data_IF_759821286726
#
_entry.id   IF_759821286726
#
_cell.length_a   1.000
_cell.length_b   1.000
_cell.length_c   1.000
_cell.angle_alpha   90.00
_cell.angle_beta   90.00
_cell.angle_gamma   90.00
#
_symmetry.space_group_name_H-M   'P 1'
#
loop_
_entity.id
_entity.type
_entity.pdbx_description
1 polymer ?
#
# COMPACT_ATOMS: atom_id res chain seq x y z
N UNK A 1 2.68 -5.91 19.54
CA UNK A 1 2.72 -7.51 19.39
C UNK A 1 2.02 -7.61 18.35
N UNK A 2 2.05 -7.92 16.77
CA UNK A 2 1.10 -7.93 15.93
C UNK A 2 0.20 -8.70 15.80
N UNK A 3 0.91 -10.13 15.54
CA UNK A 3 0.20 -11.33 15.68
C UNK A 3 -0.90 -11.70 16.72
N UNK A 4 -2.55 -11.85 16.75
CA UNK A 4 -3.39 -12.44 18.16
C UNK A 4 -2.95 -13.43 18.58
N UNK A 5 -3.98 -13.87 19.64
CA UNK A 5 -3.24 -15.04 20.60
C UNK A 5 -3.50 -16.33 19.88
N UNK A 6 -4.18 -16.58 18.96
CA UNK A 6 -4.63 -17.89 17.87
C UNK A 6 -3.56 -18.02 16.81
N UNK A 7 -3.00 -17.03 16.16
CA UNK A 7 -1.66 -16.98 15.75
C UNK A 7 -0.68 -17.29 16.36
N UNK A 8 -0.64 -16.64 17.17
CA UNK A 8 0.85 -17.14 18.13
C UNK A 8 0.51 -18.74 18.74
N UNK A 9 -0.84 -18.87 19.19
CA UNK A 9 -0.76 -20.01 19.32
C UNK A 9 -0.42 -21.34 18.21
N UNK A 10 -0.89 -20.74 16.99
CA UNK A 10 -0.12 -21.85 15.74
C UNK A 10 0.78 -21.91 14.86
N UNK A 11 1.76 -20.52 15.68
CA UNK A 11 2.75 -20.88 15.23
C UNK A 11 3.45 -21.43 16.47
N UNK A 12 3.55 -21.51 17.43
CA UNK A 12 4.00 -22.45 18.73
C UNK A 12 4.19 -24.02 18.67
N UNK A 13 2.27 -24.22 18.03
CA UNK A 13 1.81 -25.45 17.53
C UNK A 13 3.22 -25.86 16.48
N UNK A 14 3.28 -25.19 15.28
CA UNK A 14 4.23 -25.56 13.92
C UNK A 14 5.59 -25.24 14.50
N UNK A 15 6.02 -24.95 16.10
CA UNK A 15 7.26 -25.43 16.36
C UNK A 15 8.17 -24.11 16.69
N UNK A 16 7.60 -22.88 16.49
CA UNK A 16 8.26 -21.73 16.88
C UNK A 16 8.61 -21.21 18.46
N UNK A 17 9.37 -20.46 18.99
CA UNK A 17 9.74 -20.67 20.10
C UNK A 17 9.13 -18.95 20.39
N UNK A 18 8.41 -18.68 21.72
CA UNK A 18 8.16 -16.97 22.32
C UNK A 18 8.96 -16.06 21.39
N UNK A 19 10.39 -16.46 21.11
CA UNK A 19 10.85 -15.39 21.08
C UNK A 19 11.39 -15.08 19.36
N UNK A 20 10.93 -16.13 18.77
CA UNK A 20 11.38 -16.36 17.49
C UNK A 20 9.76 -15.61 16.97
N UNK A 21 8.73 -15.80 17.22
CA UNK A 21 7.11 -15.49 17.65
C UNK A 21 8.03 -13.54 17.83
N UNK A 22 8.06 -12.99 18.08
CA UNK A 22 8.61 -11.57 18.54
C UNK A 22 9.22 -11.43 18.06
N UNK A 23 10.34 -11.97 17.53
CA UNK A 23 11.33 -11.41 16.35
C UNK A 23 10.67 -11.39 14.80
N UNK A 24 9.78 -12.29 14.87
CA UNK A 24 9.08 -12.40 13.28
C UNK A 24 8.17 -11.26 13.17
N UNK A 25 7.25 -11.11 14.34
CA UNK A 25 6.57 -10.00 14.48
C UNK A 25 7.06 -8.78 14.79
N UNK A 26 8.30 -8.26 15.08
CA UNK A 26 9.25 -6.69 14.61
C UNK A 26 9.54 -6.33 13.14
N UNK A 27 10.02 -7.77 12.67
CA UNK A 27 10.24 -7.89 11.44
C UNK A 27 9.03 -7.22 10.54
N UNK A 28 8.35 -7.89 10.49
CA UNK A 28 6.92 -7.42 10.17
C UNK A 28 6.28 -5.95 9.88
N UNK A 29 6.43 -5.51 11.23
CA UNK A 29 6.34 -3.90 11.30
C UNK A 29 7.89 -3.22 10.93
N UNK A 30 8.44 -3.37 10.97
CA UNK A 30 10.07 -3.37 10.15
C UNK A 30 9.79 -3.07 8.54
N UNK A 31 9.38 -4.47 7.83
CA UNK A 31 8.89 -4.22 6.62
C UNK A 31 7.85 -3.43 6.20
N UNK A 32 6.69 -3.28 6.82
CA UNK A 32 5.48 -2.20 6.61
C UNK A 32 6.24 -0.87 6.71
N UNK A 33 7.01 -0.52 7.35
CA UNK A 33 7.48 1.41 7.53
C UNK A 33 8.56 1.19 6.34
N UNK A 34 9.66 0.14 5.70
CA UNK A 34 9.91 0.08 4.64
C UNK A 34 8.78 -0.25 3.31
N UNK A 35 7.98 -0.69 3.15
CA UNK A 35 6.97 -0.79 2.55
C UNK A 35 6.23 1.00 1.90
N UNK A 36 5.73 1.90 3.29
CA UNK A 36 5.55 2.87 3.27
C UNK A 36 6.21 3.58 2.85
N UNK A 37 7.45 3.51 2.80
CA UNK A 37 9.03 4.03 2.39
C UNK A 37 9.18 4.64 0.84
N UNK A 38 8.76 3.08 0.40
CA UNK A 38 9.16 2.49 -0.67
C UNK A 38 8.03 3.04 -1.97
N UNK A 39 6.66 3.48 -1.38
CA UNK A 39 5.73 3.66 -1.99
C UNK A 39 5.38 4.97 -2.27
N UNK A 40 5.92 6.02 -0.97
CA UNK A 40 6.21 7.44 -0.91
C UNK A 40 7.59 7.95 -2.00
N UNK A 41 8.42 6.64 -2.34
CA UNK A 41 9.87 7.24 -3.20
C UNK A 41 8.94 7.08 -4.21
N UNK A 42 8.23 5.87 -4.65
CA UNK A 42 7.45 5.83 -5.82
C UNK A 42 7.02 7.04 -6.33
N UNK A 43 6.06 7.71 -5.71
CA UNK A 43 5.55 9.26 -5.91
C UNK A 43 6.46 9.85 -6.14
N UNK A 44 7.47 9.95 -5.58
CA UNK A 44 8.46 11.63 -5.49
C UNK A 44 8.95 11.90 -6.96
N UNK A 45 8.61 13.33 -7.07
CA UNK A 45 9.36 13.44 -8.23
C UNK A 45 8.60 13.13 -9.25
N UNK A 46 7.44 12.26 -9.79
CA UNK A 46 6.40 11.95 -10.98
C UNK A 46 5.35 13.51 -10.90
N UNK A 47 5.25 13.86 -12.25
CA UNK A 47 4.62 14.77 -12.30
C UNK A 47 2.64 13.97 -12.74
N UNK A 48 2.80 12.63 -13.26
CA UNK A 48 2.17 11.84 -13.70
C UNK A 48 1.88 10.37 -13.55
N UNK A 49 1.37 9.92 -12.86
CA UNK A 49 0.92 8.43 -13.18
C UNK A 49 -0.44 8.07 -13.90
N UNK A 50 -0.17 6.38 -13.80
CA UNK A 50 -1.07 5.98 -14.65
C UNK A 50 -2.06 4.80 -14.09
N UNK A 51 -3.08 4.83 -13.52
CA UNK A 51 -3.59 3.63 -12.99
C UNK A 51 -4.76 2.60 -13.63
N UNK A 52 -5.30 1.91 -13.03
CA UNK A 52 -6.74 1.17 -13.11
C UNK A 52 -7.63 1.68 -12.91
N UNK A 53 -7.76 2.76 -11.87
CA UNK A 53 -8.34 2.82 -11.22
C UNK A 53 -10.21 2.91 -11.64
N UNK A 54 -11.21 2.50 -11.33
CA UNK A 54 -12.82 2.51 -12.38
C UNK A 54 -13.33 3.95 -11.63
N UNK A 55 -13.29 5.09 -12.49
CA UNK A 55 -13.75 6.04 -12.13
C UNK A 55 -15.21 5.89 -13.15
N UNK A 56 -15.98 6.71 -12.92
CA UNK A 56 -17.74 6.67 -13.23
C UNK A 56 -17.49 7.85 -14.39
N UNK A 57 -17.54 7.26 -15.95
CA UNK A 57 -17.62 7.90 -16.37
C UNK A 57 -16.15 8.12 -17.47
N UNK A 58 -15.77 7.26 -16.73
CA UNK A 58 -14.11 6.87 -17.81
C UNK A 58 -14.41 6.15 -18.92
N UNK A 59 -13.81 6.53 -20.52
CA UNK A 59 -14.01 5.70 -21.75
C UNK A 59 -12.55 4.88 -21.68
N UNK A 60 -11.72 5.07 -20.31
CA UNK A 60 -10.67 3.99 -20.75
C UNK A 60 -10.38 2.83 -19.62
N UNK A 61 -10.20 2.25 -20.03
CA UNK A 61 -9.57 1.15 -18.73
C UNK A 61 -8.05 1.31 -17.59
N UNK A 62 -7.31 2.59 -18.36
CA UNK A 62 -6.14 3.31 -18.04
C UNK A 62 -6.53 4.72 -17.47
N UNK A 63 -6.52 5.21 -16.26
CA UNK A 63 -6.47 6.14 -15.90
C UNK A 63 -5.30 7.31 -15.76
N UNK A 64 -4.99 8.65 -16.02
CA UNK A 64 -4.07 9.63 -16.21
C UNK A 64 -4.12 10.13 -14.50
N UNK A 65 -3.31 10.37 -13.69
CA UNK A 65 -3.63 11.25 -12.18
C UNK A 65 -2.03 12.40 -12.30
N UNK A 66 -2.26 13.97 -11.88
CA UNK A 66 -1.32 14.41 -11.60
C UNK A 66 -1.25 14.56 -9.78
N UNK A 67 -0.70 13.79 -9.18
CA UNK A 67 -0.59 13.59 -7.59
C UNK A 67 0.28 14.51 -7.37
N UNK A 68 -0.74 15.31 -6.18
CA UNK A 68 -0.29 16.59 -5.27
C UNK A 68 0.99 16.18 -4.42
N UNK A 69 0.68 15.05 -3.48
CA UNK A 69 1.28 14.32 -2.78
C UNK A 69 0.98 12.67 -2.02
N UNK A 70 1.29 11.84 -1.11
CA UNK A 70 1.03 11.09 -1.21
C UNK A 70 1.49 10.85 0.88
N UNK A 71 0.89 10.39 1.54
CA UNK A 71 1.44 10.58 2.74
C UNK A 71 0.83 9.79 3.94
N UNK A 72 2.45 8.66 4.06
CA UNK A 72 2.18 7.28 4.59
C UNK A 72 2.13 7.16 6.06
N UNK A 73 1.44 6.23 6.96
CA UNK A 73 2.29 6.33 8.23
C UNK A 73 2.04 4.84 8.37
N UNK A 74 2.35 4.17 9.27
CA UNK A 74 2.59 2.54 9.91
C UNK A 74 1.72 2.58 11.49
N UNK A 75 0.66 1.74 11.57
CA UNK A 75 0.26 1.68 13.00
C UNK A 75 0.85 -0.26 13.39
N UNK A 76 1.78 -0.48 13.64
CA UNK A 76 2.44 -1.61 13.63
C UNK A 76 2.15 -2.26 12.09
N UNK A 77 1.62 -3.16 11.75
CA UNK A 77 2.00 -3.93 10.39
C UNK A 77 0.57 -3.43 9.42
N UNK A 78 0.24 -2.31 10.17
CA UNK A 78 -0.82 -1.50 9.24
C UNK A 78 -0.55 -0.83 8.57
N UNK A 79 -0.91 -0.55 7.37
CA UNK A 79 0.45 0.76 6.51
C UNK A 79 -1.09 1.81 6.19
N UNK A 80 -1.50 3.07 6.41
CA UNK A 80 -2.83 3.55 5.97
C UNK A 80 -1.94 5.14 5.40
N UNK A 81 -2.96 5.76 4.86
CA UNK A 81 -2.06 7.23 4.57
C UNK A 81 -3.74 8.19 3.91
N UNK A 82 -2.97 9.21 3.41
CA UNK A 82 -4.14 9.73 2.33
C UNK A 82 -3.04 9.75 0.67
N UNK A 83 -4.00 9.48 -0.74
CA UNK A 83 -3.08 10.23 -1.37
C UNK A 83 -4.29 11.97 -1.80
N UNK A 84 -3.50 12.20 -2.76
CA UNK A 84 -4.13 13.31 -3.25
C UNK A 84 -3.75 13.32 -4.42
N UNK A 85 -4.83 13.98 -5.07
CA UNK A 85 -4.54 14.11 -7.02
C UNK A 85 -4.83 15.76 -7.18
N UNK A 86 -4.63 16.12 -8.02
CA UNK A 86 -5.37 17.74 -8.41
C UNK A 86 -7.30 17.79 -8.09
N UNK A 87 -7.12 18.60 -7.38
CA UNK A 87 -8.87 18.47 -6.84
C UNK A 87 -9.46 17.78 -5.58
N UNK A 88 -9.24 16.38 -5.68
CA UNK A 88 -9.55 15.58 -5.05
C UNK A 88 -8.52 14.71 -4.10
N UNK A 89 -8.91 13.78 -3.10
CA UNK A 89 -8.29 12.71 -2.72
C UNK A 89 -8.71 11.55 -1.87
N UNK A 90 -7.83 10.80 -1.77
CA UNK A 90 -8.51 9.64 -0.98
C UNK A 90 -7.70 8.69 0.07
N UNK A 91 -8.24 8.28 1.04
CA UNK A 91 -7.73 7.28 2.51
C UNK A 91 -7.17 6.00 1.03
N UNK A 92 -6.05 5.66 1.88
CA UNK A 92 -5.42 4.60 1.80
C UNK A 92 -5.35 3.53 3.32
N UNK A 93 -5.27 2.20 2.92
CA UNK A 93 -5.63 1.39 3.73
C UNK A 93 -4.87 0.41 3.90
N UNK A 94 -3.98 0.27 2.88
CA UNK A 94 -2.76 -0.66 2.46
C UNK A 94 -2.13 -0.17 1.22
N UNK A 95 -0.76 -1.27 1.36
CA UNK A 95 -0.14 -0.91 -0.32
C UNK A 95 0.82 -1.60 -0.27
N UNK A 96 1.32 -1.82 -1.32
CA UNK A 96 2.92 -2.91 -1.81
C UNK A 96 3.26 -2.74 -2.89
N UNK A 97 4.87 -3.05 -3.07
CA UNK A 97 5.09 -2.79 -4.00
C UNK A 97 4.87 -3.86 -4.88
N UNK A 98 5.08 -3.98 -6.31
CA UNK A 98 4.22 -4.50 -7.19
C UNK A 98 5.94 -4.68 -8.09
N UNK A 99 6.79 -3.86 -8.70
CA UNK A 99 7.91 -3.63 -9.62
C UNK A 99 8.60 -2.75 -9.25
N UNK A 100 9.71 -2.04 -9.43
CA UNK A 100 10.37 -0.62 -9.44
C UNK A 100 9.33 0.33 -10.03
N UNK A 101 8.79 0.40 -11.06
CA UNK A 101 7.71 0.70 -11.73
C UNK A 101 5.98 0.71 -11.57
N UNK A 102 5.64 0.20 -10.77
CA UNK A 102 4.20 -0.22 -9.59
C UNK A 102 3.87 -0.49 -8.75
N UNK A 103 2.90 0.19 -7.89
CA UNK A 103 2.59 -0.19 -6.49
C UNK A 103 1.18 -0.34 -6.76
N UNK A 104 0.47 -0.91 -6.18
CA UNK A 104 -0.74 -1.12 -5.34
C UNK A 104 -1.28 -0.34 -4.30
N UNK A 105 -2.50 0.19 -4.32
CA UNK A 105 -2.77 0.74 -3.02
C UNK A 105 -4.30 0.29 -2.69
N UNK A 106 -5.23 0.01 -1.57
CA UNK A 106 -6.29 -0.53 -0.97
C UNK A 106 -6.73 0.64 -0.51
N UNK A 107 -7.53 1.00 -1.47
CA UNK A 107 -8.30 2.80 -1.50
C UNK A 107 -9.74 2.95 -0.66
N UNK A 108 -9.73 3.67 0.29
CA UNK A 108 -11.17 3.82 1.20
C UNK A 108 -12.07 3.92 1.26
N UNK A 109 -13.09 4.40 1.43
CA UNK A 109 -14.67 3.99 0.37
C UNK A 109 -14.70 4.85 -0.53
N UNK A 110 -14.07 6.05 -0.80
CA UNK A 110 -14.45 7.11 -2.06
C UNK A 110 -14.09 5.92 -3.37
N UNK A 111 -13.32 4.87 -3.34
CA UNK A 111 -12.87 4.51 -4.33
C UNK A 111 -13.29 2.82 -4.13
N UNK A 112 -13.29 2.70 -2.87
CA UNK A 112 -13.38 1.31 -2.63
C UNK A 112 -13.10 -0.12 -2.94
N UNK A 113 -11.61 -0.04 -3.34
CA UNK A 113 -10.63 -0.66 -4.68
C UNK A 113 -9.42 -1.24 -4.74
N UNK A 114 -9.01 -2.00 -4.87
CA UNK A 114 -7.31 -1.91 -5.26
C UNK A 114 -7.21 -1.73 -6.45
N UNK A 115 -6.29 -0.65 -6.55
CA UNK A 115 -5.51 0.43 -7.52
C UNK A 115 -3.95 0.20 -7.67
N UNK A 116 -3.69 -0.25 -9.16
CA UNK A 116 -2.51 -0.08 -9.20
C UNK A 116 -1.86 1.11 -10.06
N UNK A 117 -1.34 1.81 -9.64
CA UNK A 117 -0.72 2.52 -10.12
C UNK A 117 0.97 2.60 -10.87
N UNK A 118 0.97 3.02 -11.77
CA UNK A 118 2.42 2.93 -12.47
C UNK A 118 2.65 3.99 -13.38
N UNK A 119 4.65 4.19 -13.58
CA UNK A 119 4.50 4.85 -14.32
C UNK A 119 4.41 4.98 -15.70
N UNK A 120 4.25 4.05 -16.47
CA UNK A 120 4.19 3.28 -17.72
C UNK A 120 2.73 2.53 -18.06
N UNK A 121 1.91 3.20 -18.86
CA UNK A 121 0.29 2.49 -19.01
C UNK A 121 0.48 1.03 -19.31
N UNK A 122 1.45 1.04 -20.73
CA UNK A 122 1.81 -0.19 -20.95
C UNK A 122 1.95 -1.51 -19.81
N UNK A 123 2.13 -1.43 -18.98
CA UNK A 123 2.54 -1.69 -17.66
C UNK A 123 1.17 -2.44 -16.74
N UNK A 124 0.15 -1.87 -16.56
CA UNK A 124 -1.32 -2.33 -16.43
C UNK A 124 -2.00 -3.69 -16.62
#
# INVERSE_FOLDING_TARGET
MHFDQRTQQALREAGLSTDEIGAASERVVEATAETADAIEDFFDGLDTVHSDMDIAHSASDVVEHEVEYVDLYTHAADLRGYLKFDGWGVYVEGGRVLTDDTVELTLGPTVHDRVRFTTDPDSL
#
